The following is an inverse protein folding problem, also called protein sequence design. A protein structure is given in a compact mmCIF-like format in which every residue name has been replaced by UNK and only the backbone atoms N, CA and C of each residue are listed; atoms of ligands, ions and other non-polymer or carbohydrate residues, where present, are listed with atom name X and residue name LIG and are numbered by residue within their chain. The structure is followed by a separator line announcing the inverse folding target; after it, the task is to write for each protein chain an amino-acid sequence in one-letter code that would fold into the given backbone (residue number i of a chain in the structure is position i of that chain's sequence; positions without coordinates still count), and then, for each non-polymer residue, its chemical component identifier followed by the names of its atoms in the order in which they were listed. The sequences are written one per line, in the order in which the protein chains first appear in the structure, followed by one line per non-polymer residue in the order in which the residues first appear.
data_IF_286253974388
#
_entry.id   IF_286253974388
#
_cell.length_a   1.000
_cell.length_b   1.000
_cell.length_c   1.000
_cell.angle_alpha   90.00
_cell.angle_beta   90.00
_cell.angle_gamma   90.00
#
_symmetry.space_group_name_H-M   'P 1'
#
loop_
_entity.id
_entity.type
_entity.pdbx_description
1 polymer ?
#
# COMPACT_ATOMS: atom_id res chain seq x y z
N UNK A 1 6.91 25.50 6.84
CA UNK A 1 5.92 24.27 6.27
C UNK A 1 5.88 23.37 6.96
N UNK A 2 4.44 22.78 7.20
CA UNK A 2 4.02 21.58 8.16
C UNK A 2 4.76 20.42 7.37
N UNK A 3 5.35 19.39 7.80
CA UNK A 3 5.48 18.03 6.90
C UNK A 3 4.78 17.74 7.06
N UNK A 4 4.65 16.66 5.55
CA UNK A 4 3.19 16.30 4.89
C UNK A 4 2.49 15.34 6.29
N UNK A 5 1.79 15.56 6.75
CA UNK A 5 0.91 14.82 7.52
C UNK A 5 0.49 13.76 7.25
N UNK A 6 1.03 12.13 7.23
CA UNK A 6 0.36 11.20 6.46
C UNK A 6 -1.11 11.36 6.33
N UNK A 7 -1.56 11.03 5.16
CA UNK A 7 -3.31 11.41 4.07
C UNK A 7 -4.02 10.33 5.17
N UNK A 8 -4.06 9.40 5.99
CA UNK A 8 -4.64 8.36 7.07
C UNK A 8 -4.12 8.27 8.26
N UNK A 9 -3.44 9.12 9.01
CA UNK A 9 -3.29 8.64 9.80
C UNK A 9 -4.18 9.02 11.34
N UNK A 10 -4.37 7.89 11.93
CA UNK A 10 -4.25 8.60 13.99
C UNK A 10 -5.77 7.70 13.69
N UNK A 11 -6.34 6.21 13.54
CA UNK A 11 -7.55 6.28 14.25
C UNK A 11 -7.59 4.31 14.46
N UNK A 12 -8.05 3.84 15.69
CA UNK A 12 -7.71 2.39 15.81
C UNK A 12 -8.59 1.58 14.45
N UNK A 13 -9.55 2.72 14.17
CA UNK A 13 -9.79 1.75 12.56
C UNK A 13 -9.38 1.79 11.20
N UNK A 14 -8.73 2.49 11.51
CA UNK A 14 -6.77 2.70 10.21
C UNK A 14 -6.21 1.69 10.57
N UNK A 15 -5.94 1.00 12.25
CA UNK A 15 -4.84 -0.19 12.33
C UNK A 15 -5.74 -1.51 11.54
N UNK A 16 -6.87 -1.59 12.09
CA UNK A 16 -8.19 -2.70 11.79
C UNK A 16 -8.01 -2.54 9.98
N UNK A 17 -8.28 -1.74 9.33
CA UNK A 17 -8.49 -1.56 7.79
C UNK A 17 -6.50 -1.98 7.25
N UNK A 18 -5.45 -1.35 7.79
CA UNK A 18 -4.32 -2.12 7.05
C UNK A 18 -4.66 -3.33 7.00
N UNK A 19 -4.42 -3.93 8.49
CA UNK A 19 -4.64 -5.41 8.86
C UNK A 19 -5.39 -6.07 7.92
N UNK A 20 -6.49 -5.94 7.59
CA UNK A 20 -7.60 -6.74 6.72
C UNK A 20 -6.80 -6.52 5.42
N UNK A 21 -6.48 -5.25 4.35
CA UNK A 21 -5.81 -4.74 3.61
C UNK A 21 -4.25 -6.07 3.40
N UNK A 22 -3.25 -5.72 4.24
CA UNK A 22 -2.83 -6.88 4.67
C UNK A 22 -2.78 -8.12 4.03
N UNK A 23 -3.79 -8.74 5.08
CA UNK A 23 -4.18 -10.08 5.28
C UNK A 23 -5.08 -10.94 3.26
N UNK A 24 -5.77 -9.29 2.92
CA UNK A 24 -6.52 -9.77 1.56
C UNK A 24 -4.71 -9.70 0.04
N UNK A 25 -3.72 -9.01 0.54
CA UNK A 25 -3.29 -9.02 -0.47
C UNK A 25 -2.09 -10.19 -0.12
N UNK A 26 -2.04 -10.41 0.92
CA UNK A 26 -0.76 -11.48 1.09
C UNK A 26 -0.52 -12.28 0.11
N UNK A 27 -1.74 -13.32 -0.67
CA UNK A 27 -1.53 -14.60 -1.69
C UNK A 27 -0.51 -13.88 -2.76
N UNK A 28 -1.08 -12.57 -2.75
CA UNK A 28 -1.02 -12.08 -4.64
C UNK A 28 1.17 -11.83 -4.13
N UNK A 29 1.45 -10.88 -2.65
CA UNK A 29 2.69 -10.65 -2.43
C UNK A 29 3.48 -11.91 -2.45
N UNK A 30 3.28 -12.93 -1.82
CA UNK A 30 3.96 -14.19 -2.06
C UNK A 30 4.41 -15.33 -3.41
N UNK A 31 3.33 -14.99 -4.90
CA UNK A 31 3.35 -15.44 -5.94
C UNK A 31 4.45 -14.17 -5.88
N UNK A 32 4.32 -13.05 -5.94
CA UNK A 32 5.19 -11.93 -6.50
C UNK A 32 6.59 -12.38 -6.33
N UNK A 33 7.05 -12.77 -4.68
CA UNK A 33 8.33 -13.48 -4.21
C UNK A 33 8.74 -14.34 -4.98
N UNK A 34 7.99 -15.27 -4.86
CA UNK A 34 8.41 -16.79 -6.16
C UNK A 34 8.17 -16.48 -7.27
N UNK A 35 8.11 -15.26 -8.22
CA UNK A 35 8.61 -14.81 -9.33
C UNK A 35 9.66 -14.62 -9.51
N UNK A 36 9.99 -13.66 -8.71
CA UNK A 36 11.24 -12.73 -8.05
C UNK A 36 12.67 -13.67 -7.63
N UNK A 37 12.21 -14.61 -7.45
CA UNK A 37 12.90 -16.31 -6.87
C UNK A 37 13.32 -15.74 -5.74
N UNK A 38 14.17 -16.96 -4.83
CA UNK A 38 14.34 -16.80 -3.73
C UNK A 38 15.54 -16.38 -3.28
N UNK A 39 15.95 -15.46 -2.36
CA UNK A 39 17.44 -14.49 -1.93
C UNK A 39 17.24 -15.14 -0.68
N UNK A 40 17.49 -16.00 -0.17
CA UNK A 40 18.24 -16.26 1.07
C UNK A 40 19.38 -15.43 1.95
N UNK A 41 19.94 -14.90 2.89
CA UNK A 41 20.62 -13.99 3.27
C UNK A 41 20.85 -12.90 3.07
N UNK A 42 19.57 -11.83 1.95
CA UNK A 42 19.15 -11.47 1.00
C UNK A 42 19.07 -9.74 2.57
N UNK A 43 19.15 -9.15 2.21
CA UNK A 43 19.19 -7.37 3.31
C UNK A 43 17.10 -7.11 2.51
N UNK A 44 16.76 -6.64 2.95
CA UNK A 44 15.35 -6.14 2.01
C UNK A 44 15.07 -5.10 2.78
N UNK A 45 13.77 -3.86 2.67
CA UNK A 45 13.52 -2.98 3.04
C UNK A 45 11.90 -2.46 2.50
N UNK A 46 11.11 -2.65 3.58
CA UNK A 46 9.89 -2.01 3.27
C UNK A 46 9.67 -0.72 3.58
N UNK A 47 9.30 -0.09 2.39
CA UNK A 47 9.08 1.11 2.73
C UNK A 47 7.86 1.93 2.89
N UNK A 48 7.77 2.55 4.13
CA UNK A 48 6.38 3.18 4.58
C UNK A 48 5.64 1.89 5.06
N UNK A 49 6.34 0.71 5.58
CA UNK A 49 6.07 -0.35 5.82
C UNK A 49 4.37 -0.45 6.95
N UNK A 50 4.04 0.45 7.47
CA UNK A 50 3.01 0.85 8.25
C UNK A 50 2.66 -0.44 9.32
N UNK A 51 1.63 -0.93 9.54
CA UNK A 51 1.73 -2.13 10.52
C UNK A 51 2.25 -3.47 9.99
N UNK A 52 1.96 -3.70 9.27
CA UNK A 52 1.99 -5.37 8.36
C UNK A 52 2.98 -4.95 7.50
N UNK A 53 2.39 -4.01 6.37
CA UNK A 53 3.65 -3.63 5.34
C UNK A 53 3.67 -5.70 4.43
N UNK A 54 4.84 -5.70 4.36
CA UNK A 54 5.27 -7.20 3.92
C UNK A 54 6.48 -7.67 4.50
N UNK A 55 6.34 -7.31 5.98
CA UNK A 55 7.35 -7.41 7.23
C UNK A 55 7.49 -8.92 7.29
N UNK A 56 6.59 -9.90 7.65
CA UNK A 56 6.46 -11.37 7.25
C UNK A 56 7.05 -11.98 6.33
N UNK A 57 6.24 -11.39 4.89
CA UNK A 57 6.85 -11.96 3.54
C UNK A 57 8.09 -12.13 3.42
N UNK A 58 8.85 -10.23 3.46
CA UNK A 58 9.99 -10.74 3.61
C UNK A 58 10.80 -10.86 4.42
N UNK A 59 10.63 -11.33 5.81
CA UNK A 59 11.63 -11.72 6.92
C UNK A 59 11.24 -13.35 6.53
N UNK A 60 9.98 -14.11 5.87
CA UNK A 60 10.27 -15.51 5.65
C UNK A 60 10.82 -15.71 4.37
N UNK A 61 10.86 -14.44 3.35
CA UNK A 61 11.77 -14.92 2.11
C UNK A 61 13.18 -14.80 1.91
N UNK A 62 13.78 -13.81 2.96
CA UNK A 62 15.25 -13.30 3.07
C UNK A 62 15.95 -14.53 4.07
N UNK A 63 14.73 -15.15 4.67
CA UNK A 63 15.58 -16.21 6.28
C UNK A 63 16.09 -15.66 7.30
N UNK A 64 16.46 -16.77 8.35
CA UNK A 64 16.92 -16.18 9.05
C UNK A 64 18.33 -15.48 9.38
N UNK A 65 19.15 -16.26 8.35
CA UNK A 65 20.37 -15.26 7.62
C UNK A 65 19.88 -13.89 6.98
N UNK A 66 19.34 -13.44 6.84
CA UNK A 66 18.76 -12.28 6.07
C UNK A 66 18.14 -11.27 6.90
N UNK A 67 18.15 -9.73 6.51
CA UNK A 67 17.97 -8.79 7.57
C UNK A 67 16.80 -8.17 6.55
N UNK A 68 15.31 -7.78 6.99
CA UNK A 68 14.38 -7.11 6.33
C UNK A 68 14.23 -5.41 7.55
N UNK A 69 14.45 -4.63 6.91
CA UNK A 69 14.11 -3.19 8.01
C UNK A 69 13.17 -2.51 7.12
N UNK A 70 11.43 -2.23 8.32
CA UNK A 70 10.60 -1.95 8.39
C UNK A 70 10.91 -0.34 8.21
N UNK A 71 10.32 0.74 7.24
CA UNK A 71 10.40 1.98 7.78
C UNK A 71 8.97 2.38 7.71
N UNK A 72 8.87 3.91 8.72
CA UNK A 72 7.40 4.39 8.53
C UNK A 72 7.90 6.02 9.20
N UNK A 73 7.23 6.91 8.79
CA UNK A 73 7.23 7.70 9.07
C UNK A 73 6.26 8.23 10.16
N UNK A 74 5.21 7.51 10.29
CA UNK A 74 4.45 7.50 11.78
C UNK A 74 5.18 6.81 12.83
N UNK A 75 5.17 6.97 14.00
CA UNK A 75 5.72 6.34 15.15
C UNK A 75 4.37 5.64 15.81
N UNK A 76 3.47 6.10 15.76
CA UNK A 76 2.01 5.19 16.21
C UNK A 76 1.74 3.76 15.25
N UNK A 77 2.17 3.69 13.81
CA UNK A 77 2.54 2.80 13.42
C UNK A 77 3.49 1.94 13.37
N UNK A 78 4.68 2.25 13.07
CA UNK A 78 5.63 1.89 13.93
C UNK A 78 6.01 0.81 15.16
N UNK A 79 4.99 1.79 16.11
CA UNK A 79 4.61 0.79 17.90
C UNK A 79 3.99 0.00 17.49
N UNK A 80 2.96 -0.02 16.79
CA UNK A 80 2.00 -1.42 16.12
C UNK A 80 2.43 -2.26 15.45
N UNK A 81 3.49 -2.02 14.18
CA UNK A 81 4.77 -3.33 13.73
C UNK A 81 4.90 -3.50 14.66
N UNK A 82 5.81 -3.20 15.69
CA UNK A 82 6.89 -3.62 16.67
C UNK A 82 5.77 -4.60 17.54
N UNK A 83 4.98 -4.55 17.92
CA UNK A 83 4.04 -5.69 17.92
C UNK A 83 3.81 -6.82 17.53
N UNK A 84 3.26 -6.40 16.43
CA UNK A 84 3.17 -7.65 15.48
C UNK A 84 4.69 -8.47 15.37
N UNK A 85 5.69 -6.94 15.25
CA UNK A 85 6.97 -8.25 14.62
C UNK A 85 7.68 -8.90 16.14
N UNK A 86 7.10 -8.72 17.30
CA UNK A 86 7.41 -9.57 18.81
C UNK A 86 6.18 -10.64 18.83
N UNK A 87 5.04 -10.33 18.35
CA UNK A 87 4.31 -11.68 18.54
C UNK A 87 4.17 -12.52 17.10
N UNK A 88 4.17 -12.39 16.04
CA UNK A 88 4.79 -13.18 15.41
C UNK A 88 6.70 -13.79 15.14
N UNK A 89 7.45 -13.38 16.40
CA UNK A 89 8.43 -13.87 16.55
C UNK A 89 9.43 -13.49 15.39
N UNK A 90 9.38 -12.33 14.72
CA UNK A 90 10.59 -12.10 13.13
C UNK A 90 11.43 -11.59 14.03
N UNK A 91 12.84 -12.35 14.20
CA UNK A 91 13.69 -11.97 14.78
C UNK A 91 14.64 -11.30 13.84
N UNK A 92 14.41 -11.36 12.92
CA UNK A 92 15.39 -10.52 11.69
C UNK A 92 14.70 -9.56 11.34
N UNK A 93 13.85 -8.57 12.08
CA UNK A 93 12.93 -7.22 11.64
C UNK A 93 13.52 -6.39 12.07
N UNK A 94 13.74 -5.42 11.26
CA UNK A 94 14.13 -3.82 12.53
C UNK A 94 13.45 -3.03 12.05
N UNK A 95 12.75 -2.20 12.80
CA UNK A 95 11.71 -1.25 12.63
C UNK A 95 12.75 0.32 12.47
N UNK A 96 12.44 1.15 11.66
CA UNK A 96 13.41 2.38 11.74
C UNK A 96 12.15 3.47 11.21
N UNK A 97 12.11 5.02 12.20
CA UNK A 97 11.33 6.05 12.02
C UNK A 97 12.44 6.50 10.88
N UNK A 98 11.32 6.80 9.81
CA UNK A 98 12.82 7.33 8.41
C UNK A 98 11.47 7.97 7.51
N UNK A 99 11.85 8.81 6.63
CA UNK A 99 11.30 9.87 6.18
C UNK A 99 12.01 9.57 4.43
N UNK A 100 11.01 9.27 3.94
CA UNK A 100 11.19 8.49 2.46
C UNK A 100 12.25 9.47 1.45
N UNK A 101 11.58 10.74 1.59
CA UNK A 101 12.72 11.74 0.69
C UNK A 101 13.19 12.56 1.62
N UNK A 102 14.14 12.04 2.90
CA UNK A 102 15.21 12.73 3.44
C UNK A 102 15.66 11.66 4.71
N UNK A 103 15.49 9.94 3.64
CA UNK A 103 16.19 8.62 4.54
C UNK A 103 17.58 8.88 5.01
N UNK A 104 17.66 8.38 6.31
CA UNK A 104 18.95 8.19 7.01
C UNK A 104 19.42 6.52 6.41
N UNK A 105 18.65 5.82 5.50
CA UNK A 105 19.40 4.53 5.05
C UNK A 105 20.59 4.58 4.13
N UNK A 106 21.50 4.05 4.64
CA UNK A 106 22.73 3.47 3.87
C UNK A 106 22.54 3.47 2.05
N UNK A 107 22.94 4.06 1.20
CA UNK A 107 22.63 3.68 0.02
C UNK A 107 23.85 2.36 -0.59
N UNK A 108 22.92 1.94 -1.66
CA UNK A 108 23.81 0.45 -2.00
C UNK A 108 23.53 -0.26 -1.15
N UNK A 109 22.48 -0.50 -0.01
CA UNK A 109 22.57 -1.40 1.21
C UNK A 109 21.66 -2.37 0.58
N UNK A 110 20.54 -2.68 -0.29
CA UNK A 110 19.76 -3.37 -0.05
C UNK A 110 19.80 -4.21 -1.04
N UNK A 111 19.00 -5.46 -1.29
CA UNK A 111 19.07 -6.25 -2.26
C UNK A 111 17.60 -6.57 -2.33
N UNK A 112 16.53 -5.66 -2.16
CA UNK A 112 14.84 -5.61 -2.64
C UNK A 112 14.76 -3.96 -1.49
N UNK A 113 14.30 -3.14 -2.65
CA UNK A 113 13.73 -2.31 -2.20
C UNK A 113 12.03 -2.30 -2.25
N UNK A 114 11.07 -2.62 -1.54
CA UNK A 114 9.62 -2.70 -1.43
C UNK A 114 8.79 -1.57 -1.05
N UNK A 115 7.91 -1.14 -1.62
CA UNK A 115 6.57 -0.17 -1.42
C UNK A 115 5.44 -0.59 -2.02
N UNK A 116 4.64 -0.95 -0.48
CA UNK A 116 3.01 -1.10 -1.42
C UNK A 116 2.20 -0.05 -0.91
N UNK A 117 1.38 0.92 -1.78
CA UNK A 117 0.61 1.87 -1.42
C UNK A 117 1.15 3.40 -0.70
N UNK A 118 2.12 3.12 -1.36
CA UNK A 118 2.90 4.34 -0.94
C UNK A 118 3.08 5.50 -2.36
N UNK A 119 3.14 5.04 -3.63
CA UNK A 119 3.15 6.12 -4.37
C UNK A 119 1.82 6.57 -4.44
N UNK A 120 0.32 6.34 -4.59
CA UNK A 120 -0.91 6.43 -4.20
C UNK A 120 -1.22 7.64 -3.15
N UNK A 121 -0.82 7.44 -1.50
CA UNK A 121 -1.28 8.82 -1.00
C UNK A 121 -0.24 9.72 -1.12
N UNK A 122 1.02 9.77 -1.90
CA UNK A 122 2.17 10.41 -1.92
C UNK A 122 2.09 11.04 -3.01
N UNK A 123 2.49 10.46 -4.19
CA UNK A 123 2.74 11.20 -5.50
C UNK A 123 3.93 11.22 -5.30
N UNK A 124 4.61 11.83 -6.00
CA UNK A 124 5.90 12.21 -6.42
C UNK A 124 6.87 10.60 -7.25
N UNK A 125 6.48 10.53 -7.71
CA UNK A 125 6.84 8.49 -8.12
C UNK A 125 8.11 9.08 -8.75
N UNK A 126 8.97 9.84 -9.85
CA UNK A 126 9.94 10.21 -9.94
C UNK A 126 11.53 10.09 -8.70
N UNK A 127 10.61 11.30 -7.60
CA UNK A 127 11.39 11.27 -6.14
C UNK A 127 11.60 10.03 -5.86
N UNK A 128 10.24 9.14 -5.63
CA UNK A 128 10.31 7.73 -4.83
C UNK A 128 11.40 7.04 -4.92
N UNK A 129 11.33 7.09 -6.75
CA UNK A 129 12.10 6.36 -7.46
C UNK A 129 13.76 6.32 -7.49
N UNK A 130 14.06 7.36 -6.99
CA UNK A 130 15.17 8.51 -6.95
C UNK A 130 15.90 7.70 -5.91
N UNK A 131 15.11 7.49 -4.43
CA UNK A 131 15.87 7.18 -3.09
C UNK A 131 15.64 5.76 -3.27
N UNK A 132 14.74 4.87 -4.05
CA UNK A 132 14.88 3.34 -4.35
C UNK A 132 15.75 2.85 -4.69
N UNK A 133 16.19 3.76 -5.90
CA UNK A 133 17.29 3.42 -6.80
C UNK A 133 18.66 3.41 -6.15
N UNK A 134 18.69 4.41 -5.35
CA UNK A 134 19.59 4.79 -4.14
C UNK A 134 20.03 3.89 -3.47
N UNK A 135 18.92 3.50 -2.80
CA UNK A 135 19.01 2.58 -1.96
C UNK A 135 19.35 0.73 -1.88
N UNK A 136 18.58 0.77 -3.24
CA UNK A 136 19.34 -0.55 -4.06
C UNK A 136 20.95 -0.72 -4.17
N UNK A 137 21.14 -1.78 -4.00
CA UNK A 137 22.83 -2.03 -4.76
C UNK A 137 23.05 -2.77 -5.92
N UNK A 138 23.92 -2.84 -7.03
CA UNK A 138 23.67 -3.09 -8.19
C UNK A 138 23.30 -4.30 -8.29
N UNK A 139 22.58 -4.85 -9.28
CA UNK A 139 21.97 -6.28 -9.13
C UNK A 139 20.66 -6.36 -8.40
N UNK A 140 20.52 -5.14 -7.09
CA UNK A 140 19.26 -4.91 -6.22
C UNK A 140 17.40 -4.89 -7.35
N UNK A 141 16.56 -5.39 -6.73
CA UNK A 141 15.33 -4.91 -7.08
C UNK A 141 14.34 -4.01 -6.38
N UNK A 142 13.88 -3.36 -7.35
CA UNK A 142 12.58 -2.25 -6.78
C UNK A 142 11.67 -3.56 -6.83
N UNK A 143 10.05 -2.82 -5.83
CA UNK A 143 9.39 -3.73 -6.28
C UNK A 143 8.32 -2.68 -5.41
N UNK A 144 7.41 -2.69 -6.45
CA UNK A 144 6.09 -1.62 -6.18
C UNK A 144 4.67 -2.03 -6.23
N UNK A 145 3.92 -1.88 -5.42
CA UNK A 145 2.50 -2.19 -5.73
C UNK A 145 1.53 -0.96 -5.22
N UNK A 146 0.66 -0.71 -5.80
CA UNK A 146 -0.46 0.37 -6.34
C UNK A 146 -1.61 0.31 -6.72
N UNK A 147 -2.64 0.34 -6.14
CA UNK A 147 -4.03 0.40 -6.87
C UNK A 147 -4.53 1.09 -8.58
N UNK A 148 -5.16 0.46 -9.15
CA UNK A 148 -6.40 0.42 -10.02
C UNK A 148 -7.56 0.56 -9.73
N UNK A 149 -7.72 1.93 -9.41
CA UNK A 149 -9.40 1.71 -9.22
C UNK A 149 -10.35 1.37 -9.85
N UNK A 150 -9.66 1.55 -11.46
CA UNK A 150 -11.13 0.97 -12.57
C UNK A 150 -12.02 -0.22 -12.20
N UNK A 151 -11.73 -1.43 -11.74
CA UNK A 151 -11.92 -2.20 -11.24
C UNK A 151 -13.22 -2.40 -9.85
N UNK A 152 -12.82 -1.55 -8.98
CA UNK A 152 -13.56 -1.64 -7.99
C UNK A 152 -14.81 -1.60 -7.97
N UNK A 153 -15.96 -2.76 -7.63
CA UNK A 153 -17.52 -2.50 -8.38
C UNK A 153 -18.23 -2.94 -7.21
N UNK A 154 -18.81 -3.15 -6.62
CA UNK A 154 -19.84 -3.78 -5.78
C UNK A 154 -21.26 -4.25 -6.57
N UNK A 155 -21.35 -5.99 -6.87
CA UNK A 155 -22.97 -5.99 -7.78
C UNK A 155 -23.62 -6.74 -6.74
N UNK A 156 -25.16 -6.92 -7.15
CA UNK A 156 -25.43 -6.05 -8.37
C UNK A 156 -24.71 -4.16 -7.68
N UNK A 157 -25.12 -3.99 -9.14
CA UNK A 157 -24.53 -1.97 -9.06
C UNK A 157 -24.85 -1.07 -7.66
N UNK A 158 -24.29 -1.10 -6.05
CA UNK A 158 -24.24 -0.27 -5.34
C UNK A 158 -24.21 1.27 -5.46
N UNK A 159 -25.24 1.95 -6.16
CA UNK A 159 -25.08 3.33 -6.36
C UNK A 159 -24.56 4.38 -5.24
N UNK A 160 -24.60 4.20 -4.34
CA UNK A 160 -24.09 4.68 -3.12
C UNK A 160 -22.78 4.78 -2.77
N UNK A 161 -22.44 3.37 -2.89
CA UNK A 161 -20.59 2.32 -2.78
C UNK A 161 -19.93 3.14 -3.81
N UNK A 162 -20.34 3.09 -4.93
CA UNK A 162 -19.74 3.93 -6.48
C UNK A 162 -19.61 5.06 -6.18
N UNK A 163 -20.42 5.57 -5.78
CA UNK A 163 -20.19 7.39 -5.68
C UNK A 163 -19.41 7.90 -4.41
N UNK A 164 -19.13 7.11 -3.20
CA UNK A 164 -18.23 6.85 -2.23
C UNK A 164 -16.57 6.66 -2.97
N UNK A 165 -16.36 5.98 -3.56
CA UNK A 165 -15.50 5.57 -4.63
C UNK A 165 -14.98 6.36 -5.09
N UNK A 166 -15.66 6.90 -6.35
CA UNK A 166 -15.78 7.92 -6.53
C UNK A 166 -14.74 9.42 -5.99
N UNK A 167 -15.62 9.19 -5.17
CA UNK A 167 -15.21 11.01 -4.24
C UNK A 167 -13.71 10.52 -3.53
N UNK A 168 -13.58 9.45 -3.10
CA UNK A 168 -12.05 8.96 -2.66
C UNK A 168 -11.43 8.95 -3.82
N UNK A 169 -11.42 8.79 -4.90
CA UNK A 169 -10.40 8.98 -6.18
C UNK A 169 -9.89 10.12 -6.43
N UNK A 170 -11.40 11.55 -6.18
CA UNK A 170 -11.10 12.65 -6.23
C UNK A 170 -9.96 13.05 -5.22
N UNK A 171 -10.05 12.66 -4.01
CA UNK A 171 -8.88 12.98 -2.49
C UNK A 171 -7.54 12.54 -3.03
N UNK A 172 -7.79 11.13 -3.32
CA UNK A 172 -5.91 11.08 -3.80
C UNK A 172 -5.61 11.80 -5.20
N UNK A 173 -6.71 11.56 -6.41
CA UNK A 173 -6.28 12.71 -7.55
C UNK A 173 -5.59 14.30 -6.82
N UNK A 174 -6.11 14.77 -5.93
CA UNK A 174 -5.88 16.19 -5.43
C UNK A 174 -4.62 15.91 -4.79
N UNK A 175 -4.21 15.28 -3.76
CA UNK A 175 -3.37 14.76 -2.50
C UNK A 175 -2.14 13.83 -2.99
N UNK A 176 -2.20 12.93 -3.52
CA UNK A 176 -1.55 11.99 -3.84
C UNK A 176 -1.49 11.54 -5.69
N UNK A 177 -1.15 10.43 -5.91
CA UNK A 177 -1.92 9.84 -7.70
C UNK A 177 -2.65 9.03 -7.20
N UNK A 178 -4.02 8.70 -8.26
CA UNK A 178 -4.78 8.20 -8.02
C UNK A 178 -4.47 6.91 -9.07
N UNK A 179 -3.74 7.45 -10.14
CA UNK A 179 -3.22 6.59 -11.20
C UNK A 179 -2.05 5.76 -10.77
N UNK A 180 -1.11 6.42 -9.80
CA UNK A 180 0.22 5.37 -9.49
C UNK A 180 0.52 4.55 -10.00
N UNK A 181 -0.77 3.21 -9.49
CA UNK A 181 -0.36 2.25 -10.18
C UNK A 181 -0.21 2.13 -11.96
N UNK A 182 -0.68 2.78 -12.41
CA UNK A 182 -0.78 2.52 -14.47
C UNK A 182 0.68 3.30 -14.64
N UNK A 183 1.58 3.76 -13.58
CA UNK A 183 2.16 4.93 -13.96
C UNK A 183 3.64 4.17 -13.58
N UNK A 184 3.39 2.69 -13.10
CA UNK A 184 4.95 2.45 -12.71
C UNK A 184 5.70 2.19 -13.65
N UNK A 185 5.59 1.12 -14.63
CA UNK A 185 6.92 1.23 -15.93
C UNK A 185 7.28 2.57 -16.41
N UNK A 186 6.40 3.89 -16.49
CA UNK A 186 6.73 4.91 -16.62
C UNK A 186 7.50 5.35 -15.70
N UNK A 187 7.41 5.48 -14.56
CA UNK A 187 8.72 5.88 -13.51
C UNK A 187 9.75 5.07 -12.71
N UNK A 188 10.11 3.70 -13.55
CA UNK A 188 10.32 2.58 -13.33
C UNK A 188 11.80 3.58 -14.37
N UNK A 189 11.23 3.38 -15.47
CA UNK A 189 12.22 3.94 -17.00
C UNK A 189 12.58 5.01 -16.93
N UNK A 190 12.34 6.05 -16.09
CA UNK A 190 12.39 7.62 -15.59
C UNK A 190 13.96 7.49 -15.08
N UNK A 191 13.73 6.26 -14.14
CA UNK A 191 15.51 6.03 -13.25
C UNK A 191 16.33 4.64 -14.11
N UNK A 192 15.79 4.46 -15.16
CA UNK A 192 16.88 3.32 -16.04
C UNK A 192 16.61 1.85 -16.05
N UNK A 193 15.40 1.36 -15.21
CA UNK A 193 15.02 0.58 -14.54
C UNK A 193 13.91 -0.39 -16.05
N UNK A 194 14.28 -1.68 -16.76
CA UNK A 194 13.38 -2.49 -16.97
C UNK A 194 12.51 -3.10 -16.54
N UNK A 195 11.45 -2.61 -16.70
CA UNK A 195 10.30 -2.95 -15.16
C UNK A 195 9.14 -4.17 -15.67
N UNK A 196 8.72 -5.25 -15.39
CA UNK A 196 7.50 -6.12 -15.11
C UNK A 196 6.80 -5.82 -14.81
N UNK A 197 5.51 -5.77 -15.16
CA UNK A 197 3.95 -5.57 -14.48
C UNK A 197 3.08 -7.20 -14.46
N UNK A 198 2.23 -7.34 -12.94
CA UNK A 198 1.33 -7.68 -13.59
C UNK A 198 0.31 -7.23 -12.76
N UNK A 199 -0.95 -7.86 -12.80
CA UNK A 199 -2.40 -7.06 -12.41
C UNK A 199 -3.15 -8.03 -11.61
N UNK A 200 -3.33 -7.65 -10.61
CA UNK A 200 -4.33 -9.05 -9.97
C UNK A 200 -5.95 -8.38 -9.69
N UNK A 201 -7.06 -8.59 -9.42
CA UNK A 201 -8.34 -8.05 -9.07
C UNK A 201 -8.66 -9.68 -8.44
N UNK A 202 -9.22 -9.39 -7.19
CA UNK A 202 -10.07 -10.36 -6.72
C UNK A 202 -11.54 -10.49 -6.55
N UNK A 203 -11.97 -11.50 -6.30
CA UNK A 203 -13.73 -11.96 -6.39
C UNK A 203 -13.89 -11.20 -4.54
N UNK A 204 -14.68 -10.53 -4.71
CA UNK A 204 -15.20 -10.58 -2.87
C UNK A 204 -16.72 -10.92 -2.75
N UNK A 205 -16.46 -12.29 -2.10
CA UNK A 205 -17.91 -12.85 -1.69
C UNK A 205 -18.86 -12.33 -1.15
N UNK A 206 -20.32 -12.18 -1.15
CA UNK A 206 -20.77 -11.88 -0.59
C UNK A 206 -20.69 -12.25 1.07
N UNK A 207 -21.01 -10.81 2.17
CA UNK A 207 -19.94 -10.86 3.28
C UNK A 207 -18.77 -10.54 3.47
N UNK A 208 -17.97 -10.74 2.51
CA UNK A 208 -16.25 -10.33 2.65
C UNK A 208 -15.93 -9.02 3.54
N UNK A 209 -15.35 -8.85 4.38
CA UNK A 209 -14.69 -7.61 5.24
C UNK A 209 -14.32 -6.47 4.34
N UNK A 210 -13.90 -6.68 3.12
CA UNK A 210 -13.45 -5.86 2.21
C UNK A 210 -14.27 -5.51 1.33
N UNK A 211 -15.18 -6.08 1.26
CA UNK A 211 -16.41 -4.84 0.69
C UNK A 211 -16.59 -3.46 1.55
N UNK A 212 -16.43 -3.46 2.45
CA UNK A 212 -16.49 -2.49 3.33
C UNK A 212 -15.42 -0.84 3.36
N UNK A 213 -14.05 -1.37 2.77
CA UNK A 213 -13.30 -0.32 2.36
C UNK A 213 -13.87 0.98 2.23
N UNK A 214 -14.27 1.02 1.02
CA UNK A 214 -14.74 2.54 0.66
C UNK A 214 -15.47 3.03 1.86
N UNK A 215 -16.21 2.62 2.62
CA UNK A 215 -16.53 3.10 3.86
C UNK A 215 -14.98 3.41 5.03
N UNK A 216 -14.54 2.27 5.38
CA UNK A 216 -13.06 2.58 6.26
C UNK A 216 -12.45 3.80 5.67
N UNK A 217 -12.30 3.78 4.21
CA UNK A 217 -11.51 5.37 3.71
C UNK A 217 -12.18 6.03 3.84
N UNK A 218 -13.33 5.91 3.28
CA UNK A 218 -14.14 7.23 3.85
C UNK A 218 -14.32 7.92 5.55
N UNK A 219 -13.88 7.06 6.23
CA UNK A 219 -13.98 7.76 7.46
C UNK A 219 -12.48 8.22 7.98
N UNK A 220 -11.02 7.04 7.25
CA UNK A 220 -9.69 7.87 7.81
C UNK A 220 -9.90 9.04 6.76
N UNK A 221 -10.27 9.26 5.28
CA UNK A 221 -10.09 10.54 4.55
C UNK A 221 -11.20 11.57 4.76
N UNK A 222 -12.13 11.65 6.32
CA UNK A 222 -12.73 12.41 5.96
C UNK A 222 -12.61 13.96 5.86
N UNK A 223 -11.50 14.18 6.61
CA UNK A 223 -10.95 15.75 6.65
C UNK A 223 -10.87 16.28 5.02
N UNK A 224 -10.24 15.17 4.43
CA UNK A 224 -9.93 15.72 2.95
C UNK A 224 -11.42 15.56 1.56
N UNK A 225 -12.34 14.61 2.47
CA UNK A 225 -13.24 14.71 1.38
C UNK A 225 -14.06 15.81 2.07
N UNK A 226 -14.29 16.15 3.29
CA UNK A 226 -15.02 17.86 3.73
C UNK A 226 -14.56 19.24 2.13
N UNK A 227 -13.20 18.57 1.66
CA UNK A 227 -13.03 19.56 0.44
C UNK A 227 -13.96 19.28 -0.80
N UNK A 228 -14.86 18.34 -0.83
CA UNK A 228 -14.90 18.46 -2.04
C UNK A 228 -17.06 18.31 -1.98
N UNK A 229 -17.28 17.73 -0.78
CA UNK A 229 -18.91 17.36 -0.05
C UNK A 229 -19.12 18.27 1.42
N UNK A 230 -20.17 18.59 1.55
CA UNK A 230 -20.38 19.00 2.78
C UNK A 230 -20.64 17.73 3.59
N UNK A 231 -20.45 18.15 5.29
CA UNK A 231 -20.57 17.17 6.03
C UNK A 231 -22.03 15.98 6.23
N UNK A 232 -22.89 16.90 6.01
CA UNK A 232 -24.10 16.01 6.21
C UNK A 232 -24.51 15.22 5.03
N UNK A 233 -23.54 15.68 3.63
CA UNK A 233 -23.87 15.12 2.22
C UNK A 233 -22.89 13.61 2.52
N UNK A 234 -21.61 13.81 3.07
CA UNK A 234 -20.82 12.55 2.87
C UNK A 234 -21.37 11.54 4.26
N UNK A 235 -21.76 12.21 4.92
CA UNK A 235 -22.53 11.20 5.89
C UNK A 235 -24.37 10.56 5.66
N UNK A 236 -24.73 11.40 4.57
CA UNK A 236 -25.95 10.62 4.13
C UNK A 236 -25.49 9.34 3.00
N UNK A 237 -23.77 9.94 2.27
CA UNK A 237 -23.81 8.96 1.13
C UNK A 237 -22.62 7.63 2.28
N UNK A 238 -22.28 7.92 3.05
CA UNK A 238 -21.89 6.82 3.69
C UNK A 238 -22.68 5.99 4.28
N UNK A 239 -24.13 6.49 4.49
CA UNK A 239 -25.09 5.64 4.95
C UNK A 239 -26.03 4.56 4.07
N UNK A 240 -26.17 5.50 3.36
CA UNK A 240 -26.31 5.24 1.90
C UNK A 240 -25.65 3.77 1.72
N UNK A 241 -24.51 4.01 1.37
CA UNK A 241 -23.48 2.96 0.82
C UNK A 241 -23.93 1.94 2.24
N UNK A 242 -23.16 2.02 3.43
CA UNK A 242 -23.54 1.23 4.62
C UNK A 242 -24.66 0.18 4.07
N UNK A 243 -25.52 0.88 3.79
CA UNK A 243 -27.37 0.03 3.82
C UNK A 243 -27.03 -0.86 2.75
N UNK A 244 -26.40 -0.62 1.34
CA UNK A 244 -26.35 -1.19 0.09
C UNK A 244 -25.64 -2.17 0.75
N UNK A 245 -24.27 -2.09 1.54
CA UNK A 245 -22.95 -3.15 1.45
C UNK A 245 -23.77 -3.96 2.78
N UNK A 246 -24.55 -3.81 3.19
CA UNK A 246 -25.79 -4.68 4.50
C UNK A 246 -26.39 -6.10 3.97
N UNK A 247 -26.49 -5.75 2.40
CA UNK A 247 -27.16 -6.68 1.68
C UNK A 247 -26.61 -7.72 1.39
N UNK A 248 -26.92 -9.24 2.21
CA UNK A 248 -26.03 -10.33 2.17
C UNK A 248 -26.04 -10.74 0.83
N UNK A 249 -26.67 -10.51 -0.42
CA UNK A 249 -26.32 -11.09 -1.68
C UNK A 249 -25.44 -10.12 -2.68
N UNK A 250 -24.85 -9.07 -1.93
CA UNK A 250 -23.77 -8.36 -2.95
C UNK A 250 -22.41 -8.75 -2.16
N UNK A 251 -22.32 -8.96 -3.92
CA UNK A 251 -20.75 -9.10 -3.64
C UNK A 251 -19.81 -8.21 -4.64
N UNK A 252 -18.36 -8.50 -4.74
CA UNK A 252 -17.89 -6.90 -5.78
C UNK A 252 -16.39 -7.62 -6.23
N UNK A 253 -15.57 -6.64 -6.23
CA UNK A 253 -14.39 -6.88 -6.69
C UNK A 253 -13.38 -5.55 -6.09
N UNK A 254 -12.37 -6.59 -5.88
CA UNK A 254 -11.15 -4.95 -5.60
C UNK A 254 -10.65 -4.20 -6.65
N UNK A 255 -10.22 -2.70 -6.50
CA UNK A 255 -9.49 -2.81 -6.81
C UNK A 255 -8.29 -3.47 -7.86
N UNK A 256 -7.56 -3.22 -8.89
CA UNK A 256 -6.59 -3.83 -9.78
C UNK A 256 -5.35 -3.55 -8.86
N UNK A 257 -4.56 -4.42 -8.55
CA UNK A 257 -3.22 -4.13 -7.50
C UNK A 257 -2.13 -4.61 -8.56
N UNK A 258 -1.80 -3.62 -9.32
CA UNK A 258 -0.93 -3.34 -10.02
C UNK A 258 0.41 -3.99 -9.18
N UNK A 259 1.45 -4.86 -9.94
CA UNK A 259 2.85 -5.20 -9.20
C UNK A 259 3.67 -5.08 -10.11
N UNK A 260 4.58 -4.11 -9.63
CA UNK A 260 5.50 -3.75 -11.06
C UNK A 260 6.84 -3.84 -10.12
N UNK A 261 8.13 -4.95 -10.84
CA UNK A 261 9.36 -4.77 -9.99
C UNK A 261 10.45 -4.85 -11.26
N UNK A 262 11.35 -4.60 -11.19
CA UNK A 262 12.83 -4.33 -11.98
C UNK A 262 13.77 -4.28 -11.24
N UNK A 263 15.28 -5.31 -11.76
CA UNK A 263 16.50 -4.87 -11.43
C UNK A 263 17.47 -3.56 -11.91
N UNK A 264 18.04 -2.67 -10.60
CA UNK A 264 18.97 -1.85 -10.95
C UNK A 264 20.57 -2.34 -11.76
N UNK A 265 20.34 -2.09 -13.07
CA UNK A 265 21.70 -2.31 -14.00
C UNK A 265 22.81 -2.19 -12.90
N UNK A 266 23.86 -2.66 -12.77
CA UNK A 266 25.41 -2.36 -12.59
C UNK A 266 25.62 -1.20 -12.97
#
# INVERSE_FOLDING_TARGET
MNAPTYLLAGQDSELERLQLQSRVWEPSGRRLLDEIGARRGARAVDVGCGVLGWLRLLSEWVGPDGEVVGTDIDEGMLAAAGRFVADEGLGNVVLRNDDLFATGLEPASFDVVHARFVLTPLGRGPEQLQTYVRLLRPGGTVVLEDPDWGSWHVNPLAQAGEQLIALIRRAFARWGDAEAGRTHLEVLRSVGIAGHVRAEVLALEPGHPYLRMPLQLATALRARLLAFVDAGELQRLCRAAEAELRDPDRWGTTFTLLQSWGERTP
#
